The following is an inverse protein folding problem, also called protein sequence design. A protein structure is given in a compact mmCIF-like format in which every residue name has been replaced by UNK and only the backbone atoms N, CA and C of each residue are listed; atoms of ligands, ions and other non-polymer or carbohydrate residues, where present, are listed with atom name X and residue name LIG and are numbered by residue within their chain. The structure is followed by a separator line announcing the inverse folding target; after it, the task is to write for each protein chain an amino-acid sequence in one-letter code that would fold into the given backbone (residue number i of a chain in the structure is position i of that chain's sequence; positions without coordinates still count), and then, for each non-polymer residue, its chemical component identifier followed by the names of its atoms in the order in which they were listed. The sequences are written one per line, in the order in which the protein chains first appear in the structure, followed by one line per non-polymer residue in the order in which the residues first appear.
data_IF_744465209979
#
_entry.id   IF_744465209979
#
_cell.length_a   1.000
_cell.length_b   1.000
_cell.length_c   1.000
_cell.angle_alpha   90.00
_cell.angle_beta   90.00
_cell.angle_gamma   90.00
#
_symmetry.space_group_name_H-M   'P 1'
#
loop_
_entity.id
_entity.type
_entity.pdbx_description
1 polymer ?
#
# COMPACT_ATOMS: atom_id res chain seq x y z
N UNK A 1 0.62 -19.39 13.01
CA UNK A 1 1.21 -19.48 11.91
C UNK A 1 0.45 -18.77 10.72
N UNK A 2 1.83 -18.15 10.12
CA UNK A 2 1.20 -17.60 8.28
C UNK A 2 0.10 -18.11 7.61
N UNK A 3 -0.77 -17.76 7.61
CA UNK A 3 -2.14 -18.48 6.52
C UNK A 3 -2.04 -18.60 5.39
N UNK A 4 -0.63 -18.57 4.64
CA UNK A 4 -0.33 -18.14 3.56
C UNK A 4 1.26 -18.38 2.81
N UNK A 5 1.56 -19.02 2.03
CA UNK A 5 2.79 -19.12 1.03
C UNK A 5 3.15 -17.59 0.30
N UNK A 6 4.23 -17.30 0.32
CA UNK A 6 4.43 -16.30 -0.77
C UNK A 6 4.25 -17.03 -2.09
N UNK A 7 4.50 -18.33 -2.18
CA UNK A 7 4.15 -18.27 -3.56
C UNK A 7 2.43 -18.38 -3.86
N UNK A 8 1.57 -18.00 -2.87
CA UNK A 8 0.09 -17.39 -3.16
C UNK A 8 -0.07 -16.08 -3.69
N UNK A 9 1.06 -15.31 -3.60
CA UNK A 9 0.69 -13.72 -3.82
C UNK A 9 0.75 -13.77 -5.37
N UNK A 10 -0.23 -13.04 -5.94
CA UNK A 10 -0.28 -12.67 -7.41
C UNK A 10 -0.17 -11.50 -7.54
N UNK A 11 -0.22 -10.38 -6.78
CA UNK A 11 -0.03 -9.37 -7.09
C UNK A 11 0.47 -8.77 -5.63
N UNK A 12 1.41 -7.27 -6.18
CA UNK A 12 1.60 -7.27 -4.99
C UNK A 12 1.82 -5.35 -5.15
N UNK A 13 1.80 -4.69 -3.87
CA UNK A 13 1.18 -3.22 -3.76
C UNK A 13 1.87 -2.48 -2.71
N UNK A 14 2.48 -1.43 -2.89
CA UNK A 14 3.31 -0.43 -2.09
C UNK A 14 2.55 0.50 -1.67
N UNK A 15 2.48 1.04 -0.34
CA UNK A 15 1.52 1.84 0.03
C UNK A 15 2.45 2.95 1.09
N UNK A 16 2.05 4.16 1.32
CA UNK A 16 3.03 4.62 2.21
C UNK A 16 1.68 5.30 3.04
N UNK A 17 0.71 5.16 3.01
CA UNK A 17 -0.33 5.38 3.70
C UNK A 17 -1.00 4.82 4.86
N UNK A 18 -0.96 5.05 5.94
CA UNK A 18 -1.49 3.47 7.10
C UNK A 18 -3.40 3.36 6.89
N UNK A 19 -3.97 4.47 6.09
CA UNK A 19 -5.54 4.13 6.14
C UNK A 19 -5.88 3.32 4.85
N UNK A 20 -4.71 3.82 3.93
CA UNK A 20 -5.13 3.15 2.28
C UNK A 20 -4.46 1.64 2.49
N UNK A 21 -3.53 1.45 3.66
CA UNK A 21 -3.21 -0.15 3.89
C UNK A 21 -4.61 -0.66 4.81
N UNK A 22 -4.79 -0.04 5.13
CA UNK A 22 -5.93 -0.49 5.98
C UNK A 22 -7.16 -1.19 5.47
N UNK A 23 -7.63 -0.42 4.50
CA UNK A 23 -8.47 -0.36 3.44
C UNK A 23 -8.24 -1.79 2.64
N UNK A 24 -7.09 -2.03 2.22
CA UNK A 24 -6.41 -3.03 0.89
C UNK A 24 -6.57 -4.53 2.20
N UNK A 25 -6.19 -4.64 3.40
CA UNK A 25 -6.49 -5.29 4.34
C UNK A 25 -7.57 -6.04 4.79
N UNK A 26 -8.42 -4.78 4.99
CA UNK A 26 -10.35 -4.91 4.74
C UNK A 26 -10.62 -5.56 3.39
N UNK A 27 -10.06 -5.72 2.52
CA UNK A 27 -10.50 -6.70 1.53
C UNK A 27 -9.84 -7.23 1.03
N UNK A 28 -8.90 -8.07 1.45
CA UNK A 28 -8.48 -9.57 1.74
C UNK A 28 -7.05 -9.36 1.15
N UNK A 29 -6.76 -8.07 1.43
CA UNK A 29 -4.50 -8.32 1.15
C UNK A 29 -4.13 -8.77 2.45
N UNK A 30 -2.97 -9.06 2.08
CA UNK A 30 -2.07 -9.85 3.33
C UNK A 30 -0.98 -8.76 3.52
N UNK A 31 -0.32 -8.34 4.77
CA UNK A 31 0.82 -7.61 5.03
C UNK A 31 1.97 -8.48 4.68
N UNK A 32 3.40 -8.30 3.95
CA UNK A 32 4.55 -8.80 3.69
C UNK A 32 5.46 -8.17 4.09
N UNK A 33 5.25 -7.10 4.43
CA UNK A 33 6.46 -6.06 4.85
C UNK A 33 6.37 -4.92 4.80
N UNK A 34 6.62 -4.38 6.02
CA UNK A 34 6.86 -3.17 6.55
C UNK A 34 8.65 -2.39 6.64
N UNK A 35 8.81 -1.40 5.83
CA UNK A 35 10.29 -1.09 5.77
C UNK A 35 10.48 0.66 5.88
N UNK A 36 11.44 1.10 6.61
CA UNK A 36 11.48 2.50 6.30
C UNK A 36 11.87 3.24 4.99
N UNK A 37 11.06 4.09 4.79
CA UNK A 37 11.40 4.47 3.27
C UNK A 37 11.67 6.33 3.07
N UNK A 38 11.58 6.98 1.71
CA UNK A 38 11.59 8.17 1.64
C UNK A 38 10.82 8.25 0.83
N UNK A 39 9.65 9.25 1.42
CA UNK A 39 8.99 9.80 0.51
C UNK A 39 9.16 11.42 -0.61
N UNK A 40 9.15 11.49 -2.09
CA UNK A 40 9.72 12.72 -1.99
C UNK A 40 8.22 13.51 -2.70
N UNK A 41 7.81 14.39 -1.38
CA UNK A 41 7.15 15.31 -1.72
C UNK A 41 7.41 17.17 -1.94
N UNK A 42 6.89 17.52 -2.86
CA UNK A 42 6.52 19.25 -3.24
C UNK A 42 5.97 19.78 -1.95
N UNK A 43 6.97 20.16 -1.07
CA UNK A 43 6.46 21.57 0.14
C UNK A 43 5.44 22.54 -0.71
N UNK A 44 4.52 22.45 -0.41
CA UNK A 44 3.48 23.60 -0.79
C UNK A 44 4.18 24.93 -0.28
N UNK A 45 4.26 24.85 0.49
CA UNK A 45 4.69 26.16 1.55
C UNK A 45 6.26 26.87 0.40
N UNK A 46 7.12 26.23 0.51
CA UNK A 46 8.24 26.48 -0.71
C UNK A 46 8.47 26.45 -1.77
N UNK A 47 7.58 25.52 -2.25
CA UNK A 47 7.54 24.83 -3.68
C UNK A 47 8.63 23.95 -3.79
N UNK A 48 9.82 24.13 -3.01
CA UNK A 48 10.75 22.54 -3.09
C UNK A 48 10.52 21.13 -3.24
N UNK A 49 11.06 20.53 -3.64
CA UNK A 49 11.16 19.13 -3.42
C UNK A 49 11.74 18.70 -2.65
N UNK A 50 11.27 18.39 -1.25
CA UNK A 50 11.89 17.73 -0.39
C UNK A 50 11.68 16.52 0.23
N UNK A 51 12.80 15.34 0.63
CA UNK A 51 13.26 14.27 0.83
C UNK A 51 12.65 13.78 2.61
N UNK A 52 11.42 13.43 2.80
CA UNK A 52 11.11 13.02 4.11
C UNK A 52 10.89 11.52 4.33
N UNK A 53 11.42 11.25 5.48
CA UNK A 53 10.93 9.41 6.28
C UNK A 53 9.96 9.37 5.81
N UNK A 54 9.47 8.14 5.28
CA UNK A 54 8.41 7.48 5.10
C UNK A 54 8.66 6.20 6.00
N UNK A 55 7.31 5.48 5.83
CA UNK A 55 7.19 4.15 6.00
C UNK A 55 6.57 3.09 5.09
N UNK A 56 7.09 2.19 4.75
CA UNK A 56 6.51 1.80 3.11
C UNK A 56 5.97 0.51 3.61
N UNK A 57 4.67 -0.01 2.88
CA UNK A 57 3.91 -1.11 3.43
C UNK A 57 4.04 -1.93 2.25
N UNK A 58 4.66 -3.22 2.05
CA UNK A 58 4.39 -3.97 1.04
C UNK A 58 2.92 -5.04 1.16
N UNK A 59 2.18 -4.86 0.57
CA UNK A 59 0.64 -5.70 0.31
C UNK A 59 0.83 -6.77 -0.88
N UNK A 60 0.39 -8.17 -0.52
CA UNK A 60 0.21 -9.20 -1.23
C UNK A 60 -0.99 -9.23 -1.19
N UNK A 61 -1.64 -9.73 -2.48
CA UNK A 61 -3.10 -10.20 -2.58
C UNK A 61 -3.16 -11.68 -3.28
N UNK A 62 -3.83 -12.41 -2.27
CA UNK A 62 -3.98 -13.81 -1.99
C UNK A 62 -4.99 -14.18 -3.06
N UNK A 63 -5.77 -13.47 -3.14
CA UNK A 63 -7.21 -13.89 -3.47
C UNK A 63 -7.69 -14.28 -4.62
N UNK A 64 -8.92 -15.29 -4.96
CA UNK A 64 -8.81 -15.90 -6.34
C UNK A 64 -9.15 -14.98 -7.75
N UNK A 65 -9.92 -13.99 -7.25
CA UNK A 65 -10.13 -12.50 -8.24
C UNK A 65 -8.95 -11.72 -8.44
N UNK A 66 -9.15 -10.83 -9.23
CA UNK A 66 -8.66 -9.77 -9.60
C UNK A 66 -8.76 -8.47 -8.34
N UNK A 67 -7.91 -8.07 -7.34
CA UNK A 67 -8.20 -6.84 -6.36
C UNK A 67 -8.34 -5.65 -7.20
N UNK A 68 -9.15 -4.89 -6.17
CA UNK A 68 -9.76 -3.77 -6.83
C UNK A 68 -8.80 -2.45 -7.11
N UNK A 69 -8.87 -2.23 -8.05
CA UNK A 69 -7.50 -1.33 -8.49
C UNK A 69 -7.50 -0.06 -7.79
N UNK A 70 -6.32 0.79 -7.61
CA UNK A 70 -6.10 2.12 -7.19
C UNK A 70 -7.24 3.28 -7.22
N UNK A 71 -7.56 3.01 -8.50
CA UNK A 71 -8.75 3.95 -8.96
C UNK A 71 -9.74 3.90 -8.19
N UNK A 72 -10.50 2.83 -8.53
CA UNK A 72 -11.74 2.42 -7.12
C UNK A 72 -11.28 2.18 -5.51
N UNK A 73 -10.29 1.67 -5.17
CA UNK A 73 -9.95 2.79 -3.91
C UNK A 73 -10.23 3.80 -3.85
N UNK A 74 -9.62 5.06 -4.84
CA UNK A 74 -10.19 6.22 -4.62
C UNK A 74 -11.54 6.51 -5.14
N UNK A 75 -12.02 5.96 -5.56
CA UNK A 75 -13.71 6.52 -5.67
C UNK A 75 -14.42 6.02 -4.56
N UNK A 76 -14.05 4.89 -3.41
CA UNK A 76 -14.87 4.84 -2.41
C UNK A 76 -14.18 5.68 -1.38
N UNK A 77 -13.56 6.50 -1.85
CA UNK A 77 -12.76 7.61 -0.43
C UNK A 77 -13.96 8.96 -0.43
N UNK A 78 -15.15 9.06 -1.58
CA UNK A 78 -15.53 10.45 -1.60
C UNK A 78 -17.03 9.81 -1.63
#
# INVERSE_FOLDING_TARGET
MADFFISNVKQVRELELEHEVNRHLQDGWVLLLVRPGVSHERNLETGQWESLPSTEYVLGWIGETEPKTIAQYDQEAY
#
